data_IF_518305672244
#
_entry.id   IF_518305672244
#
_cell.length_a   1.000
_cell.length_b   1.000
_cell.length_c   1.000
_cell.angle_alpha   90.00
_cell.angle_beta   90.00
_cell.angle_gamma   90.00
#
_symmetry.space_group_name_H-M   'P 1'
#
loop_
_entity.id
_entity.type
_entity.pdbx_description
1 polymer ?
#
# COMPACT_ATOMS: atom_id res chain seq x y z
N UNK A 1 -5.73 -7.78 6.61
CA UNK A 1 -6.77 -7.58 5.46
C UNK A 1 -5.81 -7.10 4.19
N UNK A 2 -5.00 -8.41 3.61
CA UNK A 2 -4.78 -7.80 2.32
C UNK A 2 -5.11 -8.74 1.39
N UNK A 3 -5.46 -7.98 0.10
CA UNK A 3 -5.85 -8.21 -0.96
C UNK A 3 -7.59 -7.82 -1.28
N UNK A 4 -7.92 -7.05 -0.12
CA UNK A 4 -8.81 -6.35 0.20
C UNK A 4 -9.12 -4.97 -0.02
N UNK A 5 -8.27 -4.33 -0.86
CA UNK A 5 -8.43 -2.99 -1.51
C UNK A 5 -9.27 -2.62 -2.51
N UNK A 6 -9.05 -1.78 -3.56
CA UNK A 6 -9.73 -1.15 -4.77
C UNK A 6 -9.52 -2.89 -5.57
N UNK A 7 -10.28 -2.85 -6.20
CA UNK A 7 -10.57 -3.70 -7.53
C UNK A 7 -9.46 -3.64 -8.53
N UNK A 8 -8.53 -4.90 -9.14
CA UNK A 8 -7.84 -4.94 -10.16
C UNK A 8 -8.77 -4.75 -11.32
N UNK A 9 -8.23 -4.89 -12.57
CA UNK A 9 -8.77 -4.71 -13.39
C UNK A 9 -8.26 -5.61 -15.02
N UNK A 10 -9.18 -5.53 -16.05
CA UNK A 10 -8.69 -6.70 -17.28
C UNK A 10 -7.41 -5.96 -18.41
N UNK A 11 -7.01 -6.55 -18.61
CA UNK A 11 -6.36 -5.81 -19.94
C UNK A 11 -6.82 -4.71 -21.10
N UNK A 12 -6.20 -3.92 -21.75
CA UNK A 12 -7.03 -3.13 -22.58
C UNK A 12 -7.45 -3.79 -23.90
N UNK A 13 -8.85 -3.11 -24.28
CA UNK A 13 -9.70 -3.90 -24.88
C UNK A 13 -10.86 -4.40 -24.58
N UNK A 14 -11.28 -3.97 -23.27
CA UNK A 14 -12.47 -4.09 -22.74
C UNK A 14 -12.67 -2.88 -21.44
N UNK A 15 -14.13 -3.29 -21.30
CA UNK A 15 -14.40 -1.74 -20.21
C UNK A 15 -13.77 -1.76 -19.04
N UNK A 16 -13.47 -2.65 -18.43
CA UNK A 16 -13.22 -2.85 -16.62
C UNK A 16 -11.81 -2.37 -16.60
N UNK A 17 -11.18 -0.81 -16.31
CA UNK A 17 -10.24 -0.18 -16.18
C UNK A 17 -10.20 -0.81 -14.44
N UNK A 18 -8.77 -1.17 -13.95
CA UNK A 18 -8.63 -1.14 -11.99
C UNK A 18 -9.05 -0.08 -11.63
N UNK A 19 -9.24 -0.54 -10.27
CA UNK A 19 -10.18 0.64 -9.75
C UNK A 19 -8.82 1.59 -8.36
N UNK A 20 -8.88 2.35 -8.28
CA UNK A 20 -8.51 3.27 -7.14
C UNK A 20 -7.83 4.47 -7.47
N UNK A 21 -7.82 5.29 -6.74
CA UNK A 21 -7.23 6.70 -7.04
C UNK A 21 -5.61 7.12 -7.80
N UNK A 22 -5.09 5.86 -7.09
CA UNK A 22 -3.37 5.62 -7.66
C UNK A 22 -3.45 4.28 -8.44
N UNK A 23 -4.21 3.86 -9.65
CA UNK A 23 -4.22 3.42 -10.69
C UNK A 23 -3.26 3.80 -11.66
N UNK A 24 -2.62 3.55 -12.46
CA UNK A 24 -1.91 4.05 -13.52
C UNK A 24 -2.79 4.32 -14.56
N UNK A 25 -2.10 5.34 -15.42
CA UNK A 25 -3.09 5.36 -16.67
C UNK A 25 -2.93 4.44 -17.69
N UNK A 26 -1.71 3.72 -17.70
CA UNK A 26 -0.85 2.45 -18.65
C UNK A 26 -0.78 1.75 -18.47
N UNK A 27 -1.55 0.35 -18.73
CA UNK A 27 -1.62 -0.65 -18.56
C UNK A 27 -0.12 -1.93 -17.55
N UNK A 28 0.97 -1.17 -18.19
CA UNK A 28 1.51 -2.14 -17.64
C UNK A 28 2.42 -1.22 -16.43
N UNK A 29 2.08 0.23 -16.06
CA UNK A 29 2.96 0.62 -14.66
C UNK A 29 1.95 0.01 -13.49
N UNK A 30 2.85 -0.01 -12.63
CA UNK A 30 2.01 0.31 -11.08
C UNK A 30 1.12 1.24 -10.74
N UNK A 31 0.38 0.52 -9.56
CA UNK A 31 -0.29 1.33 -8.95
C UNK A 31 0.17 1.99 -7.27
N UNK A 32 0.06 3.36 -7.12
CA UNK A 32 0.22 4.07 -5.75
C UNK A 32 -0.66 4.04 -5.11
N UNK A 33 0.10 4.43 -3.71
CA UNK A 33 -0.73 4.84 -2.97
C UNK A 33 -0.51 5.41 -1.89
N UNK A 34 0.78 5.14 -0.81
CA UNK A 34 1.52 5.76 0.38
C UNK A 34 3.27 6.02 -0.42
N UNK A 35 3.16 5.38 -1.54
CA UNK A 35 4.37 5.53 -2.32
C UNK A 35 3.90 5.18 -4.51
N UNK A 36 4.27 5.99 -4.67
CA UNK A 36 3.96 5.93 -6.39
C UNK A 36 4.00 4.39 -6.45
N UNK A 37 3.53 4.08 -7.52
CA UNK A 37 3.64 2.80 -8.69
C UNK A 37 5.18 3.18 -9.52
N UNK A 38 5.50 1.95 -9.69
CA UNK A 38 6.65 1.70 -10.80
C UNK A 38 6.36 1.63 -11.71
N UNK A 39 7.54 2.17 -12.66
CA UNK A 39 7.36 2.28 -14.04
C UNK A 39 7.28 0.97 -14.56
N UNK A 40 6.23 0.82 -15.65
CA UNK A 40 5.47 0.27 -16.63
C UNK A 40 6.88 0.26 -17.86
N UNK A 41 6.67 -0.75 -18.84
CA UNK A 41 6.93 -0.83 -19.86
C UNK A 41 6.03 -1.23 -20.76
N UNK A 42 5.85 -1.26 -22.30
CA UNK A 42 5.04 -1.58 -23.37
C UNK A 42 5.89 -0.95 -25.24
N UNK A 43 6.29 -1.71 -25.62
CA UNK A 43 6.67 -1.87 -26.90
C UNK A 43 7.57 -0.65 -26.80
N UNK A 44 8.66 -0.95 -26.03
CA UNK A 44 9.84 0.16 -25.52
C UNK A 44 9.30 1.49 -25.66
N UNK A 45 8.08 1.94 -24.86
CA UNK A 45 7.66 3.07 -24.17
C UNK A 45 7.36 2.58 -22.76
N UNK A 46 8.42 3.71 -22.12
CA UNK A 46 8.17 3.60 -20.40
C UNK A 46 6.75 4.55 -20.24
N UNK A 47 6.06 3.88 -19.19
CA UNK A 47 4.80 4.41 -18.49
C UNK A 47 5.24 4.86 -17.28
N UNK A 48 4.58 6.34 -16.65
CA UNK A 48 4.91 6.89 -15.19
C UNK A 48 4.07 5.58 -14.37
N UNK A 49 4.40 4.97 -13.06
CA UNK A 49 3.59 4.72 -12.37
C UNK A 49 2.68 5.46 -11.45
N UNK A 50 1.21 4.72 -11.48
CA UNK A 50 0.08 5.70 -10.63
C UNK A 50 0.32 6.48 -9.27
N UNK A 51 -0.54 7.44 -9.21
CA UNK A 51 -0.01 8.80 -7.91
C UNK A 51 -0.42 8.45 -6.93
N UNK A 52 0.71 9.34 -5.71
CA UNK A 52 0.38 8.64 -4.44
C UNK A 52 -0.97 9.60 -3.77
N UNK A 53 -2.21 9.10 -3.01
CA UNK A 53 -3.18 9.66 -2.76
C UNK A 53 -3.44 9.45 -1.43
N UNK A 54 -4.34 10.57 -0.63
CA UNK A 54 -4.87 10.50 0.82
C UNK A 54 -3.86 10.84 1.73
N UNK A 55 -4.36 10.98 3.20
CA UNK A 55 -3.42 11.14 4.09
C UNK A 55 -2.13 10.11 4.97
N UNK A 56 -0.78 10.43 4.92
CA UNK A 56 -0.03 9.84 5.53
C UNK A 56 -0.51 9.98 7.32
N UNK A 57 -0.98 10.92 7.79
CA UNK A 57 -1.19 10.56 9.15
C UNK A 57 -2.73 9.81 9.47
N UNK A 58 -3.68 9.96 8.13
CA UNK A 58 -4.72 9.22 8.38
C UNK A 58 -4.98 8.44 7.41
N UNK A 59 -4.56 7.13 7.36
CA UNK A 59 -4.65 6.29 5.94
C UNK A 59 -5.39 5.35 5.99
N UNK A 60 -6.77 6.08 5.71
CA UNK A 60 -8.04 5.30 6.03
C UNK A 60 -8.55 4.42 4.44
N UNK A 61 -7.59 5.28 3.65
CA UNK A 61 -8.28 4.60 2.46
C UNK A 61 -7.36 3.21 2.07
N UNK A 62 -8.00 2.53 1.21
CA UNK A 62 -7.63 1.06 0.72
C UNK A 62 -6.66 1.78 -0.65
N UNK A 63 -5.51 0.77 -1.00
CA UNK A 63 -4.69 0.29 -1.95
C UNK A 63 -4.98 0.37 -2.83
N UNK A 64 -5.26 0.46 -4.35
CA UNK A 64 -5.44 1.06 -5.52
C UNK A 64 -5.04 -0.71 -5.78
N UNK A 65 -5.96 -1.15 -7.05
CA UNK A 65 -6.06 -2.15 -7.90
C UNK A 65 -4.81 -2.21 -8.95
N UNK A 66 -4.04 -2.80 -9.54
CA UNK A 66 -3.86 -3.02 -11.17
C UNK A 66 -4.62 -3.65 -12.10
N UNK A 67 -3.70 -3.72 -13.59
CA UNK A 67 -4.44 -4.17 -14.37
C UNK A 67 -3.94 -5.46 -14.97
N UNK A 68 -4.31 -6.57 -15.16
CA UNK A 68 -4.16 -7.84 -15.42
C UNK A 68 -2.40 -7.69 -16.81
N UNK A 69 -1.57 -8.66 -16.54
CA UNK A 69 -0.83 -8.84 -17.51
C UNK A 69 -1.19 -9.65 -19.12
N UNK A 70 -0.44 -9.97 -19.61
CA UNK A 70 -0.58 -10.61 -21.27
C UNK A 70 -0.62 -11.93 -20.46
N UNK A 71 -1.66 -12.96 -20.89
CA UNK A 71 -1.61 -13.98 -20.47
C UNK A 71 -2.97 -14.84 -21.21
N UNK A 72 -3.27 -16.18 -21.40
CA UNK A 72 -4.05 -16.58 -22.54
C UNK A 72 -5.45 -16.91 -21.30
N UNK A 73 -6.81 -16.00 -21.95
CA UNK A 73 -8.25 -15.82 -21.38
C UNK A 73 -7.78 -14.23 -20.70
N UNK A 74 -8.92 -14.01 -20.70
CA UNK A 74 -9.32 -12.80 -19.76
C UNK A 74 -9.24 -13.23 -18.24
N UNK A 75 -8.28 -12.44 -17.54
CA UNK A 75 -8.27 -12.44 -15.78
C UNK A 75 -8.39 -10.81 -15.50
N UNK A 76 -8.70 -10.82 -14.16
CA UNK A 76 -8.39 -9.53 -13.59
C UNK A 76 -7.12 -9.42 -13.07
N UNK A 77 -6.55 -8.16 -12.94
CA UNK A 77 -5.57 -7.65 -12.27
C UNK A 77 -5.63 -7.96 -10.72
N UNK A 78 -4.34 -7.59 -9.96
CA UNK A 78 -4.51 -7.72 -8.53
C UNK A 78 -5.23 -6.63 -7.73
N UNK A 79 -5.75 -6.73 -6.66
CA UNK A 79 -6.22 -5.78 -5.76
C UNK A 79 -5.12 -5.22 -4.82
N UNK A 80 -5.59 -4.47 -4.14
CA UNK A 80 -4.89 -3.51 -3.37
C UNK A 80 -4.55 -3.92 -2.15
N UNK A 81 -4.20 -3.44 -1.25
CA UNK A 81 -4.22 -3.91 0.00
C UNK A 81 -5.46 -2.86 0.81
N UNK A 82 -6.23 -3.79 1.66
CA UNK A 82 -7.03 -3.28 2.47
C UNK A 82 -6.77 -1.86 3.09
N UNK A 83 -8.15 -1.68 4.33
CA UNK A 83 -7.64 -0.30 4.96
C UNK A 83 -7.91 -0.98 6.46
N UNK A 84 -6.89 -0.78 7.22
CA UNK A 84 -7.42 -1.48 8.78
C UNK A 84 -7.34 -0.17 9.70
N UNK A 85 -8.48 -0.15 10.48
CA UNK A 85 -8.85 0.93 11.15
C UNK A 85 -8.70 0.80 12.84
N UNK A 86 -7.91 0.84 13.70
CA UNK A 86 -8.25 0.61 15.40
C UNK A 86 -8.18 1.79 15.90
N UNK A 87 -9.18 2.24 16.66
CA UNK A 87 -9.79 3.49 17.02
C UNK A 87 -9.69 3.20 18.98
N UNK A 88 -9.04 2.38 19.60
CA UNK A 88 -9.09 2.02 21.14
C UNK A 88 -9.33 3.60 21.90
N UNK A 89 -10.56 3.42 22.38
CA UNK A 89 -10.48 4.48 23.75
C UNK A 89 -9.30 4.66 24.90
N UNK A 90 -8.52 3.43 25.04
CA UNK A 90 -7.68 3.65 26.02
C UNK A 90 -6.47 2.87 25.63
N UNK A 91 -6.44 1.45 25.46
CA UNK A 91 -5.18 0.73 25.82
C UNK A 91 -5.15 -0.04 23.77
N UNK A 92 -4.05 -0.19 23.13
CA UNK A 92 -4.06 -0.44 21.86
C UNK A 92 -2.85 -1.94 22.27
N UNK A 93 -2.79 -2.89 22.16
CA UNK A 93 -1.71 -4.06 22.45
C UNK A 93 -1.27 -5.35 21.01
N UNK A 94 -0.31 -4.78 20.13
CA UNK A 94 -0.12 -5.74 19.37
C UNK A 94 0.92 -6.82 19.33
N UNK A 95 0.90 -7.78 20.02
CA UNK A 95 1.60 -8.88 19.82
C UNK A 95 1.51 -9.74 18.93
N UNK A 96 0.78 -9.79 17.50
CA UNK A 96 0.73 -10.38 16.31
C UNK A 96 1.13 -9.48 14.84
N UNK A 97 0.46 -10.09 13.67
CA UNK A 97 0.70 -9.04 12.36
C UNK A 97 -0.45 -8.64 12.30
N UNK A 98 -0.91 -7.46 12.04
CA UNK A 98 -1.72 -6.51 11.40
C UNK A 98 -0.87 -5.96 10.07
N UNK A 99 -1.88 -6.99 8.93
CA UNK A 99 -1.31 -6.86 7.29
C UNK A 99 -2.30 -5.88 6.71
N UNK A 100 -2.37 -5.20 5.39
CA UNK A 100 -2.48 -4.32 4.57
C UNK A 100 -1.88 -4.72 3.27
N UNK A 101 -1.27 -5.49 2.77
CA UNK A 101 -0.36 -6.07 1.49
C UNK A 101 -1.50 -5.97 0.31
N UNK A 102 -0.88 -5.44 -0.62
CA UNK A 102 -1.14 -5.83 -2.20
C UNK A 102 -0.76 -7.34 -2.37
N UNK A 103 -1.52 -7.68 -3.71
CA UNK A 103 -0.63 -8.86 -4.18
C UNK A 103 0.21 -8.13 -5.29
N UNK A 104 1.33 -8.97 -5.96
CA UNK A 104 1.97 -8.45 -7.28
C UNK A 104 1.03 -8.98 -8.30
N UNK A 105 1.90 -9.05 -9.45
CA UNK A 105 1.25 -9.31 -11.03
C UNK A 105 1.40 -10.76 -11.18
N UNK A 106 0.81 -11.41 -11.97
CA UNK A 106 1.16 -12.98 -12.22
C UNK A 106 1.51 -13.17 -13.53
N UNK A 107 0.79 -12.49 -14.02
CA UNK A 107 1.17 -12.60 -16.23
C UNK A 107 2.33 -11.53 -16.64
N UNK A 108 2.70 -11.93 -17.50
CA UNK A 108 3.71 -11.44 -18.30
C UNK A 108 3.35 -9.73 -18.45
N UNK A 109 4.17 -8.74 -17.74
CA UNK A 109 3.88 -7.54 -18.19
C UNK A 109 3.05 -6.74 -16.95
N UNK A 110 2.42 -7.97 -16.31
CA UNK A 110 1.80 -7.62 -15.33
C UNK A 110 2.03 -6.65 -14.19
N UNK A 111 1.61 -4.80 -14.04
CA UNK A 111 2.26 -3.98 -13.16
C UNK A 111 1.16 -5.09 -11.53
N UNK A 112 1.92 -4.30 -10.64
CA UNK A 112 1.45 -4.81 -9.18
C UNK A 112 0.66 -3.66 -8.38
N UNK A 113 -0.05 -4.30 -7.57
CA UNK A 113 -1.27 -3.19 -6.59
C UNK A 113 -0.23 -2.54 -5.75
N UNK A 114 -0.87 -1.60 -5.10
CA UNK A 114 -0.26 -0.71 -4.39
C UNK A 114 0.05 -1.31 -2.58
N UNK A 115 -0.07 -1.47 -1.86
CA UNK A 115 -0.18 -1.32 -0.40
C UNK A 115 -1.02 -0.79 0.24
N UNK A 116 -1.65 -0.91 1.12
CA UNK A 116 -3.24 -0.40 1.91
C UNK A 116 -2.94 0.39 2.82
N UNK A 117 -3.57 0.79 3.60
CA UNK A 117 -3.76 1.84 4.69
C UNK A 117 -3.56 0.93 6.22
N UNK A 118 -2.61 1.16 7.40
CA UNK A 118 -2.58 0.56 8.88
C UNK A 118 -3.30 2.32 9.60
N UNK A 119 -4.31 2.08 10.58
CA UNK A 119 -4.21 3.42 10.96
C UNK A 119 -5.15 3.37 12.74
N UNK A 120 -3.96 3.37 13.42
CA UNK A 120 -3.90 2.88 14.60
C UNK A 120 -3.97 4.20 15.72
N UNK A 121 -5.14 4.59 16.12
CA UNK A 121 -4.59 5.62 17.01
C UNK A 121 -5.36 5.14 18.51
N UNK A 122 -4.78 5.57 19.55
CA UNK A 122 -5.18 4.99 20.99
C UNK A 122 -4.42 6.05 22.18
N UNK A 123 -4.85 5.90 23.26
CA UNK A 123 -4.03 6.72 24.39
C UNK A 123 -3.06 5.65 24.83
N UNK A 124 -2.93 4.65 25.03
CA UNK A 124 -1.51 3.78 25.25
C UNK A 124 -1.37 2.60 24.32
N UNK A 125 -0.10 2.93 23.60
CA UNK A 125 0.35 1.56 22.59
C UNK A 125 1.01 0.84 23.10
N UNK A 126 0.82 -0.60 22.93
CA UNK A 126 1.92 -1.63 23.59
C UNK A 126 2.35 -2.36 22.18
N UNK A 127 3.67 -2.16 21.63
CA UNK A 127 4.37 -3.35 20.79
C UNK A 127 4.50 -4.51 21.32
N UNK A 128 5.21 -5.07 20.46
CA UNK A 128 5.64 -6.54 20.95
C UNK A 128 7.01 -6.47 20.28
N UNK A 129 8.07 -7.38 20.05
CA UNK A 129 9.33 -7.61 19.34
C UNK A 129 8.86 -8.55 18.11
N UNK A 130 7.90 -9.33 18.13
CA UNK A 130 6.76 -10.47 17.81
C UNK A 130 5.47 -9.65 16.94
N UNK A 131 5.53 -8.13 16.85
CA UNK A 131 4.65 -7.73 16.28
C UNK A 131 4.76 -7.19 15.11
N UNK A 132 4.11 -7.14 13.90
CA UNK A 132 4.34 -6.72 12.71
C UNK A 132 2.84 -5.40 12.48
N UNK A 133 3.57 -4.29 11.93
CA UNK A 133 2.63 -3.76 11.28
C UNK A 133 3.18 -3.51 9.65
N UNK A 134 2.26 -4.04 8.97
CA UNK A 134 2.78 -4.45 7.43
C UNK A 134 1.77 -3.77 6.22
N UNK A 135 2.49 -3.02 5.21
CA UNK A 135 1.45 -2.30 4.22
C UNK A 135 2.40 -2.33 3.14
N UNK A 136 2.97 -3.73 2.42
CA UNK A 136 3.47 -3.45 1.25
C UNK A 136 2.89 -3.62 -0.15
N UNK A 137 3.62 -3.26 -1.20
CA UNK A 137 3.46 -3.34 -2.40
C UNK A 137 3.33 -4.46 -3.58
N UNK A 138 2.30 -4.87 -4.29
CA UNK A 138 2.77 -6.12 -4.72
C UNK A 138 3.89 -5.57 -5.76
N UNK A 139 4.56 -6.64 -6.34
CA UNK A 139 5.92 -7.13 -7.42
C UNK A 139 5.17 -7.03 -8.63
N UNK A 140 5.87 -6.87 -10.09
CA UNK A 140 5.55 -7.31 -11.25
C UNK A 140 5.57 -8.15 -11.77
N UNK A 141 4.78 -8.31 -12.56
CA UNK A 141 4.66 -10.13 -13.17
C UNK A 141 6.26 -9.82 -14.21
N UNK A 142 6.08 -11.69 -14.89
CA UNK A 142 7.32 -11.93 -15.88
C UNK A 142 7.26 -10.90 -16.75
N UNK A 143 8.47 -10.51 -17.57
CA UNK A 143 9.05 -9.72 -18.04
C UNK A 143 9.92 -9.09 -18.83
N UNK A 144 11.80 -9.81 -19.11
CA UNK A 144 12.99 -9.11 -18.46
C UNK A 144 13.12 -8.02 -19.24
N UNK A 145 12.86 -8.39 -20.98
CA UNK A 145 12.85 -7.57 -21.69
C UNK A 145 11.99 -5.92 -21.64
N UNK A 146 10.67 -6.10 -21.01
CA UNK A 146 9.42 -5.36 -20.76
C UNK A 146 8.47 -5.60 -19.40
N UNK A 147 9.16 -4.94 -18.03
CA UNK A 147 8.77 -5.59 -16.94
C UNK A 147 7.13 -4.96 -16.43
N UNK A 148 6.18 -5.16 -15.88
CA UNK A 148 5.21 -4.42 -15.29
C UNK A 148 5.96 -3.87 -14.33
N UNK A 149 5.30 -2.25 -13.99
CA UNK A 149 6.05 -1.60 -13.07
C UNK A 149 5.03 -2.40 -12.02
N UNK A 150 6.18 -2.58 -11.02
CA UNK A 150 5.93 -2.52 -9.38
C UNK A 150 4.69 -1.59 -8.52
N UNK A 151 3.81 -2.17 -7.69
CA UNK A 151 2.79 -1.37 -6.94
C UNK A 151 3.73 -0.44 -5.80
N UNK A 152 3.13 0.56 -5.31
CA UNK A 152 3.99 1.56 -4.43
C UNK A 152 3.49 0.92 -2.94
N UNK A 153 4.62 1.51 -1.79
CA UNK A 153 3.97 1.05 -0.75
C UNK A 153 2.71 1.51 -0.36
N UNK A 154 2.06 1.12 0.89
CA UNK A 154 1.08 1.47 1.38
C UNK A 154 1.18 2.51 2.64
N UNK A 155 0.48 2.89 3.96
CA UNK A 155 0.68 3.57 4.71
C UNK A 155 0.02 3.11 5.81
N UNK A 156 1.15 3.18 6.83
CA UNK A 156 1.25 3.11 8.44
C UNK A 156 1.17 4.42 9.29
N UNK A 157 -0.38 4.57 9.83
CA UNK A 157 0.10 5.70 10.79
C UNK A 157 -0.40 4.99 12.26
N UNK A 158 0.25 4.89 13.49
CA UNK A 158 0.52 4.97 14.93
C UNK A 158 -0.04 6.49 15.68
N UNK A 159 -1.00 6.65 16.26
CA UNK A 159 -1.37 7.89 17.11
C UNK A 159 -1.38 7.81 18.70
N UNK A 160 -0.87 7.55 19.16
CA UNK A 160 -0.74 7.51 20.82
C UNK A 160 -0.19 8.56 21.70
N UNK A 161 -0.68 8.42 23.08
CA UNK A 161 -0.56 9.88 23.84
C UNK A 161 0.77 9.05 24.81
N UNK A 162 0.72 7.77 25.21
CA UNK A 162 1.83 6.95 25.56
C UNK A 162 2.56 5.99 24.97
N UNK A 163 3.03 5.35 25.17
CA UNK A 163 3.79 4.64 24.30
C UNK A 163 4.71 3.35 25.08
N UNK A 164 4.14 2.29 25.62
CA UNK A 164 4.92 1.47 26.80
C UNK A 164 5.10 0.32 25.86
N UNK A 165 5.79 0.06 24.82
CA UNK A 165 6.22 -1.00 24.53
C UNK A 165 7.58 -1.73 24.78
N UNK A 166 8.14 -2.47 25.09
CA UNK A 166 8.97 -2.90 25.92
C UNK A 166 9.56 -3.12 24.83
N UNK A 167 9.61 -3.37 23.39
CA UNK A 167 10.61 -3.14 22.56
C UNK A 167 9.82 -2.59 21.31
N UNK A 168 10.86 -2.30 19.79
CA UNK A 168 10.42 -1.67 19.07
C UNK A 168 9.37 -2.93 18.26
N UNK A 169 8.13 -2.37 17.72
CA UNK A 169 7.19 -3.16 16.81
C UNK A 169 7.98 -2.86 15.12
N UNK A 170 8.20 -4.41 14.76
CA UNK A 170 8.01 -4.09 13.31
C UNK A 170 7.30 -3.42 12.68
N UNK A 171 7.87 -2.44 11.43
CA UNK A 171 6.88 -2.00 10.52
C UNK A 171 7.73 -1.82 9.03
N UNK A 172 6.80 -2.20 8.20
CA UNK A 172 7.17 -2.08 6.43
C UNK A 172 5.78 -1.60 5.94
N UNK A 173 6.30 -0.89 5.14
CA UNK A 173 5.78 0.05 4.10
C UNK A 173 6.61 -0.06 2.60
N UNK A 174 7.18 -1.43 2.33
CA UNK A 174 7.95 -1.32 1.24
C UNK A 174 7.10 -1.51 -0.11
N UNK A 175 7.71 -0.85 -1.15
CA UNK A 175 7.29 -0.79 -2.56
C UNK A 175 7.43 -2.30 -2.86
N UNK A 176 6.63 -3.14 -3.68
CA UNK A 176 6.80 -4.05 -5.01
C UNK A 176 8.53 -3.63 -5.82
N UNK A 177 8.92 -4.96 -6.01
CA UNK A 177 10.25 -5.07 -6.43
C UNK A 177 10.49 -6.10 -7.97
N UNK A 178 10.55 -5.50 -8.94
CA UNK A 178 11.08 -7.15 -9.85
C UNK A 178 12.06 -6.43 -10.54
N UNK A 179 12.88 -7.71 -11.32
CA UNK A 179 13.93 -7.09 -12.66
C UNK A 179 14.61 -6.07 -12.46
N UNK A 180 15.22 -5.18 -11.30
CA UNK A 180 15.70 -4.02 -11.41
C UNK A 180 14.38 -3.09 -11.11
N UNK A 181 13.11 -2.85 -11.00
CA UNK A 181 12.18 -2.08 -11.32
C UNK A 181 11.49 -1.84 -9.75
N UNK A 182 11.38 -0.88 -8.68
CA UNK A 182 10.49 -0.93 -7.79
C UNK A 182 9.78 0.50 -8.15
N UNK A 183 8.74 0.54 -6.79
CA UNK A 183 8.07 1.19 -6.11
C UNK A 183 8.88 2.49 -5.69
N UNK A 184 7.73 3.95 -5.45
CA UNK A 184 8.29 4.14 -4.28
C UNK A 184 7.89 3.51 -3.08
N UNK A 185 8.34 3.87 -2.22
CA UNK A 185 8.45 3.20 -0.36
C UNK A 185 6.74 4.14 -0.03
N UNK A 186 6.33 3.40 1.16
CA UNK A 186 5.09 4.04 1.70
C UNK A 186 5.73 5.25 2.71
N UNK A 187 4.67 5.50 3.10
CA UNK A 187 4.69 6.41 4.60
C UNK A 187 4.59 5.31 5.94
N UNK A 188 5.27 5.89 6.44
CA UNK A 188 5.15 4.71 8.04
C UNK A 188 5.26 6.62 9.18
N UNK A 189 4.32 6.50 9.97
CA UNK A 189 3.60 7.70 10.98
C UNK A 189 3.67 7.18 12.57
N UNK A 190 4.45 8.05 13.30
CA UNK A 190 4.58 7.59 14.63
C UNK A 190 4.00 9.01 15.29
N UNK A 191 2.97 9.12 15.30
CA UNK A 191 1.81 10.47 15.96
C UNK A 191 2.36 10.75 17.30
N UNK A 192 2.51 11.59 17.66
CA UNK A 192 1.37 11.68 19.52
C UNK A 192 0.25 12.16 19.69
N UNK A 193 0.02 12.03 20.34
CA UNK A 193 -1.45 12.64 20.90
C UNK A 193 -1.47 13.49 22.10
N UNK A 194 -1.85 14.74 21.84
CA UNK A 194 -1.87 15.89 23.07
C UNK A 194 -2.47 14.67 24.66
N UNK A 195 -1.77 15.01 25.61
CA UNK A 195 -2.34 14.79 27.06
C UNK A 195 -3.66 15.50 27.50
N UNK A 196 -4.60 14.63 27.79
CA UNK A 196 -5.69 15.32 28.34
C UNK A 196 -5.91 16.37 29.03
N UNK A 197 -5.92 17.87 28.75
CA UNK A 197 -5.51 18.89 28.95
C UNK A 197 -5.02 19.75 28.36
N UNK A 198 -4.33 19.44 26.91
CA UNK A 198 -2.79 20.11 26.59
C UNK A 198 -4.08 21.34 25.78
N UNK A 199 -3.61 22.35 26.12
CA UNK A 199 -4.50 23.63 25.09
C UNK A 199 -3.13 24.09 23.93
N UNK A 200 -3.64 24.34 22.86
CA UNK A 200 -2.69 24.57 22.00
C UNK A 200 -3.48 25.55 21.16
N UNK A 201 -2.06 27.32 21.60
CA UNK A 201 -2.77 28.54 21.15
C UNK A 201 -1.80 28.67 19.95
N UNK A 202 -2.34 29.44 18.59
CA UNK A 202 -1.74 29.84 18.14
C UNK A 202 -1.94 31.35 17.93
N UNK A 203 -0.60 32.19 17.95
CA UNK A 203 -0.48 33.55 18.15
C UNK A 203 -0.48 34.20 16.52
#
# INVERSE_FOLDING_TARGET
ADVRGYAGGIRPGSSHAAHGPGCAAVFNAGSGYGGVGGTGCYNYVASAGGPVYGNSNYPVAPGSGARAGNGPGVFNGTFGGGSVQIRASDTCTVHGRITANALGGYADYAPGASGGGIYIRCKTFIGSSNGLLQANGGGSGYGPVFPGGPGGGGRIAVWRINDLSESAISTAADPGARYGITGGVGTIVWGRLPSAGTIVSFH
#
